data_IF_662919899967
#
_entry.id   IF_662919899967
#
_cell.length_a   1.000
_cell.length_b   1.000
_cell.length_c   1.000
_cell.angle_alpha   90.00
_cell.angle_beta   90.00
_cell.angle_gamma   90.00
#
_symmetry.space_group_name_H-M   'P 1'
#
loop_
_entity.id
_entity.type
_entity.pdbx_description
1 polymer ?
#
# COMPACT_ATOMS: atom_id res chain seq x y z
N UNK A 1 22.62 14.57 21.88
CA UNK A 1 22.61 12.75 22.28
C UNK A 1 22.25 12.04 21.17
N UNK A 2 23.41 11.37 20.48
CA UNK A 2 22.98 10.42 19.40
C UNK A 2 22.12 9.20 19.90
N UNK A 3 21.20 9.29 19.19
CA UNK A 3 20.12 8.25 19.97
C UNK A 3 21.03 7.01 19.58
N UNK A 4 21.29 5.85 19.96
CA UNK A 4 21.97 4.78 20.25
C UNK A 4 20.90 3.62 18.98
N UNK A 5 19.69 3.77 18.59
CA UNK A 5 19.11 2.90 17.63
C UNK A 5 19.50 3.84 16.32
N UNK A 6 19.52 4.96 16.27
CA UNK A 6 19.87 5.61 14.76
C UNK A 6 21.07 4.68 14.34
N UNK A 7 22.46 4.94 15.36
CA UNK A 7 23.26 4.83 14.96
C UNK A 7 23.42 3.25 14.54
N UNK A 8 22.62 2.05 15.20
CA UNK A 8 22.76 0.57 15.07
C UNK A 8 21.59 0.38 13.23
N UNK A 9 20.90 1.61 13.29
CA UNK A 9 20.09 1.61 12.04
C UNK A 9 21.13 1.98 10.73
N UNK A 10 21.77 2.85 11.01
CA UNK A 10 23.08 3.17 10.19
C UNK A 10 24.08 1.90 9.69
N UNK A 11 24.58 1.63 10.45
CA UNK A 11 25.09 0.71 10.52
C UNK A 11 24.74 -0.75 9.95
N UNK A 12 23.35 -0.76 9.52
CA UNK A 12 22.40 -1.55 8.55
C UNK A 12 22.48 -1.75 7.58
N UNK A 13 22.77 -0.13 6.94
CA UNK A 13 22.52 0.50 5.57
C UNK A 13 21.29 -0.03 4.98
N UNK A 14 20.19 0.20 5.56
CA UNK A 14 18.96 -0.28 4.85
C UNK A 14 18.86 0.69 3.79
N UNK A 15 17.81 0.14 2.97
CA UNK A 15 17.48 0.75 1.37
C UNK A 15 16.24 0.85 1.43
N UNK A 16 15.41 1.55 1.91
CA UNK A 16 14.32 2.00 1.03
C UNK A 16 14.01 1.41 -0.40
N UNK A 17 13.26 0.54 -0.24
CA UNK A 17 13.56 -0.59 -1.76
C UNK A 17 12.56 0.66 -2.49
N UNK A 18 11.23 1.48 -2.16
CA UNK A 18 10.82 1.92 -2.65
C UNK A 18 9.44 2.87 -1.75
N UNK A 19 8.79 4.23 -1.85
CA UNK A 19 7.63 4.33 -1.13
C UNK A 19 7.54 5.40 -2.22
N UNK A 20 5.78 4.99 -1.82
CA UNK A 20 4.69 5.77 -2.56
C UNK A 20 3.51 6.02 -2.38
N UNK A 21 2.88 7.28 -2.69
CA UNK A 21 1.51 7.73 -1.97
C UNK A 21 0.88 6.95 -3.03
N UNK A 22 -0.74 6.53 -2.06
CA UNK A 22 -1.49 5.61 -3.22
C UNK A 22 -3.09 5.97 -2.89
N UNK A 23 -3.88 6.73 -3.32
CA UNK A 23 -5.25 7.04 -3.58
C UNK A 23 -6.23 6.14 -4.24
N UNK A 24 -7.37 6.34 -3.20
CA UNK A 24 -8.43 5.92 -3.99
C UNK A 24 -9.82 6.59 -3.97
N UNK A 25 -10.88 6.73 -5.01
CA UNK A 25 -11.72 7.57 -5.34
C UNK A 25 -12.29 6.71 -5.99
N UNK A 26 -14.04 6.92 -5.56
CA UNK A 26 -15.26 6.22 -5.70
C UNK A 26 -15.19 4.94 -6.21
N UNK A 27 -15.62 4.28 -7.17
CA UNK A 27 -15.53 2.97 -7.31
C UNK A 27 -14.39 2.53 -7.70
N UNK A 28 -13.45 1.81 -6.97
CA UNK A 28 -12.16 1.05 -7.62
C UNK A 28 -11.46 -0.23 -6.98
N UNK A 29 -10.55 -0.56 -7.45
CA UNK A 29 -10.05 -1.87 -6.66
C UNK A 29 -8.51 -1.64 -7.66
N UNK A 30 -8.05 -2.59 -7.25
CA UNK A 30 -6.78 -3.24 -7.89
C UNK A 30 -6.35 -4.19 -7.08
N UNK A 31 -5.64 -5.39 -7.47
CA UNK A 31 -5.22 -6.67 -7.47
C UNK A 31 -3.43 -6.59 -7.72
N UNK A 32 -2.54 -6.35 -6.93
CA UNK A 32 -1.50 -6.39 -7.13
C UNK A 32 -0.68 -7.80 -6.67
N UNK A 33 -0.28 -8.35 -7.31
CA UNK A 33 0.20 -9.79 -8.12
C UNK A 33 1.60 -10.24 -6.61
N UNK A 34 2.26 -11.20 -6.28
CA UNK A 34 3.04 -11.59 -5.75
C UNK A 34 4.19 -10.75 -5.45
N UNK A 35 4.96 -9.63 -5.19
CA UNK A 35 6.52 -9.42 -4.96
C UNK A 35 7.10 -10.05 -4.12
N UNK A 36 7.06 -11.05 -3.73
CA UNK A 36 8.26 -11.34 -2.51
C UNK A 36 9.23 -10.75 -1.96
N UNK A 37 8.95 -9.62 -1.85
CA UNK A 37 9.57 -8.65 -0.75
C UNK A 37 8.89 -8.08 0.51
N UNK A 38 9.74 -7.45 1.62
CA UNK A 38 8.82 -6.87 2.59
C UNK A 38 8.33 -5.36 2.09
N UNK A 39 6.93 -5.15 2.31
CA UNK A 39 6.37 -3.88 2.37
C UNK A 39 5.50 -3.69 3.55
N UNK A 40 5.23 -2.13 3.59
CA UNK A 40 4.46 -1.51 5.01
C UNK A 40 3.43 -0.83 4.31
N UNK A 41 2.42 -0.39 4.52
CA UNK A 41 1.70 1.05 4.60
C UNK A 41 0.93 1.33 5.89
N UNK A 42 0.82 2.64 5.57
CA UNK A 42 0.18 3.56 6.33
C UNK A 42 -1.39 4.18 5.98
N UNK A 43 -2.39 3.66 6.28
CA UNK A 43 -3.80 4.59 5.82
C UNK A 43 -3.50 6.00 6.86
N UNK A 44 -3.41 7.14 5.77
CA UNK A 44 -3.12 8.66 6.20
C UNK A 44 -4.25 9.42 6.15
N UNK A 45 -5.48 9.01 5.75
CA UNK A 45 -6.69 9.48 5.20
C UNK A 45 -7.33 8.23 4.57
N UNK A 46 -9.42 8.26 5.40
CA UNK A 46 -10.16 7.65 4.99
C UNK A 46 -9.84 6.55 5.42
N UNK A 47 -10.67 5.44 4.30
CA UNK A 47 -10.66 4.16 4.85
C UNK A 47 -10.67 3.33 3.56
N UNK A 48 -10.21 1.65 3.82
CA UNK A 48 -10.25 1.05 2.17
C UNK A 48 -10.39 -0.61 3.09
N UNK A 49 -10.81 -1.72 2.01
CA UNK A 49 -10.74 -2.75 2.28
C UNK A 49 -9.34 -3.67 1.40
N UNK A 50 -8.19 -4.44 2.65
CA UNK A 50 -7.35 -4.91 2.14
C UNK A 50 -7.48 -6.29 2.38
N UNK A 51 -7.27 -7.16 1.27
CA UNK A 51 -7.64 -8.51 1.43
C UNK A 51 -5.86 -9.33 0.52
N UNK A 52 -5.49 -9.26 1.74
CA UNK A 52 -4.73 -10.40 1.39
C UNK A 52 -4.75 -11.91 1.15
N UNK A 53 -3.74 -12.58 0.02
CA UNK A 53 -3.76 -14.16 0.11
C UNK A 53 -3.56 -15.09 1.25
N UNK A 54 -4.56 -15.90 1.56
CA UNK A 54 -5.04 -16.68 2.04
C UNK A 54 -5.14 -16.06 3.67
N UNK A 55 -5.37 -14.61 3.42
CA UNK A 55 -5.97 -14.28 4.70
C UNK A 55 -7.52 -13.68 4.86
N UNK A 56 -7.81 -13.36 6.10
CA UNK A 56 -9.03 -12.94 6.39
C UNK A 56 -8.95 -11.29 5.61
N UNK A 57 -10.11 -10.79 4.87
CA UNK A 57 -10.42 -9.13 4.39
C UNK A 57 -10.16 -8.12 5.64
N UNK A 58 -9.57 -7.45 5.77
CA UNK A 58 -9.61 -6.38 6.61
C UNK A 58 -9.91 -5.19 5.92
N UNK A 59 -10.72 -4.50 6.67
CA UNK A 59 -11.03 -2.87 6.78
C UNK A 59 -9.86 -1.69 7.44
N UNK A 60 -9.08 -1.59 6.75
CA UNK A 60 -8.22 -0.24 7.41
C UNK A 60 -8.74 1.47 7.13
N UNK A 61 -8.66 1.79 8.12
CA UNK A 61 -9.15 3.24 8.29
C UNK A 61 -7.81 4.09 8.79
N UNK A 62 -8.06 5.62 8.57
CA UNK A 62 -6.96 6.62 9.13
C UNK A 62 -6.25 6.45 10.16
N UNK A 63 -5.00 5.82 10.26
CA UNK A 63 -3.93 5.77 10.90
C UNK A 63 -3.33 4.03 11.38
N UNK A 64 -3.96 3.36 10.72
CA UNK A 64 -3.88 1.52 10.57
C UNK A 64 -2.48 1.09 9.64
N UNK A 65 -1.91 0.76 10.71
CA UNK A 65 -0.25 0.28 9.62
C UNK A 65 -0.52 -1.09 9.27
N UNK A 66 -0.08 -1.16 8.30
CA UNK A 66 -0.01 -2.59 7.74
C UNK A 66 1.19 -3.36 7.50
N UNK A 67 1.79 -4.32 7.69
CA UNK A 67 3.46 -4.70 7.69
C UNK A 67 3.36 -6.07 6.90
N UNK A 68 3.48 -6.48 5.63
CA UNK A 68 3.75 -7.93 5.53
C UNK A 68 5.59 -8.00 5.22
N UNK A 69 5.69 -8.95 5.82
CA UNK A 69 7.30 -9.24 5.80
C UNK A 69 7.62 -10.27 4.69
N UNK A 70 6.66 -10.73 3.68
CA UNK A 70 6.70 -11.04 2.51
C UNK A 70 5.40 -10.99 1.76
N UNK A 71 5.46 -9.77 0.73
CA UNK A 71 4.34 -9.11 0.42
C UNK A 71 3.38 -10.18 -0.37
N UNK A 72 2.94 -11.22 -0.23
CA UNK A 72 1.91 -12.33 -1.05
C UNK A 72 0.56 -11.28 -2.25
N UNK A 73 0.22 -11.72 -3.20
CA UNK A 73 -0.86 -11.47 -3.69
C UNK A 73 -1.59 -10.42 -3.12
N UNK A 74 -1.82 -9.61 -3.06
CA UNK A 74 -3.38 -8.65 -2.29
C UNK A 74 -3.71 -7.60 -3.00
N UNK A 75 -5.13 -7.80 -2.65
CA UNK A 75 -6.32 -6.26 -3.29
C UNK A 75 -6.55 -5.48 -2.54
N UNK A 76 -6.20 -4.33 -3.03
CA UNK A 76 -6.94 -3.44 -2.02
C UNK A 76 -8.06 -2.59 -3.06
N UNK A 77 -9.04 -1.78 -2.37
CA UNK A 77 -10.22 -1.31 -2.46
C UNK A 77 -11.01 -0.71 -2.27
N UNK A 78 -11.67 0.23 -2.74
CA UNK A 78 -13.00 0.99 -1.44
C UNK A 78 -14.26 -0.14 -1.65
N UNK A 79 -15.31 0.57 -0.77
CA UNK A 79 -16.38 -0.07 -0.22
C UNK A 79 -17.64 -0.08 -1.28
N UNK A 80 -17.69 -0.09 -2.82
CA UNK A 80 -18.41 -0.35 -4.14
C UNK A 80 -17.90 -1.44 -4.94
N UNK A 81 -18.79 -2.11 -5.00
CA UNK A 81 -18.28 -3.43 -5.77
C UNK A 81 -17.76 -3.40 -6.58
N UNK A 82 -16.49 -4.01 -7.03
CA UNK A 82 -15.54 -3.73 -8.77
C UNK A 82 -14.62 -5.05 -8.74
N UNK A 83 -14.76 -4.99 -10.17
CA UNK A 83 -13.88 -5.66 -10.72
C UNK A 83 -12.34 -5.31 -10.56
N UNK A 84 -11.42 -5.56 -9.73
CA UNK A 84 -10.00 -5.10 -9.51
C UNK A 84 -9.05 -5.05 -10.70
N UNK A 85 -8.27 -4.15 -11.37
CA UNK A 85 -7.40 -3.71 -11.81
C UNK A 85 -6.57 -4.82 -11.94
N UNK A 86 -5.77 -5.87 -12.55
CA UNK A 86 -4.39 -6.29 -12.21
C UNK A 86 -3.13 -5.48 -12.53
N UNK A 87 -2.46 -4.91 -11.53
CA UNK A 87 -0.96 -4.23 -11.03
C UNK A 87 -0.08 -5.12 -11.27
N UNK A 88 1.13 -5.71 -11.86
CA UNK A 88 2.18 -6.09 -11.76
C UNK A 88 3.26 -5.44 -11.23
N UNK A 89 3.61 -5.94 -9.99
CA UNK A 89 4.39 -5.32 -8.69
C UNK A 89 5.52 -4.80 -9.43
N UNK A 90 6.25 -5.63 -9.94
CA UNK A 90 7.65 -5.34 -10.48
C UNK A 90 7.48 -3.86 -11.58
N UNK A 91 6.62 -3.31 -12.24
CA UNK A 91 6.31 -2.81 -13.09
C UNK A 91 5.90 -1.19 -12.06
N UNK A 92 5.30 -1.40 -11.62
CA UNK A 92 4.62 -0.11 -10.61
C UNK A 92 6.03 0.16 -9.45
N UNK A 93 6.55 -0.71 -8.90
CA UNK A 93 7.75 0.11 -8.79
C UNK A 93 8.82 0.91 -9.09
N UNK A 94 8.22 0.67 -10.77
CA UNK A 94 9.62 1.81 -11.65
C UNK A 94 8.41 3.68 -11.57
N UNK A 95 7.08 3.26 -11.16
CA UNK A 95 6.56 4.77 -11.53
C UNK A 95 6.65 5.83 -10.37
N UNK A 96 7.17 7.15 -10.66
CA UNK A 96 7.41 7.83 -9.37
C UNK A 96 5.93 8.86 -8.86
N UNK A 97 6.30 9.37 -7.54
CA UNK A 97 4.96 10.09 -7.27
C UNK A 97 3.83 9.38 -7.05
N UNK A 98 2.25 9.81 -6.68
CA UNK A 98 1.41 9.50 -6.17
C UNK A 98 0.70 8.68 -6.97
N UNK A 99 0.39 7.44 -7.09
CA UNK A 99 -0.73 6.48 -7.94
C UNK A 99 -2.44 6.56 -7.33
N UNK A 100 -2.94 7.16 -8.18
CA UNK A 100 -4.57 7.32 -7.99
C UNK A 100 -5.04 6.21 -8.77
N UNK A 101 -6.22 5.67 -8.30
CA UNK A 101 -6.95 4.65 -8.61
C UNK A 101 -8.44 5.10 -8.48
N UNK A 102 -9.63 4.53 -9.56
CA UNK A 102 -10.53 5.39 -9.75
C UNK A 102 -10.67 6.49 -10.35
N UNK A 103 -11.81 7.46 -9.73
CA UNK A 103 -11.76 8.61 -10.41
C UNK A 103 -10.97 10.00 -9.95
N UNK A 104 -10.43 10.03 -10.94
CA UNK A 104 -8.65 11.07 -11.54
C UNK A 104 -8.88 12.75 -10.55
N UNK A 105 -10.61 13.20 -10.28
CA UNK A 105 -10.64 14.37 -9.90
C UNK A 105 -11.34 14.03 -8.61
N UNK A 106 -11.80 15.49 -7.77
CA UNK A 106 -12.30 15.67 -6.26
C UNK A 106 -11.32 14.73 -5.16
N UNK A 107 -11.98 14.90 -4.17
CA UNK A 107 -11.81 13.96 -2.73
C UNK A 107 -11.33 12.67 -3.20
N UNK A 108 -10.40 12.46 -2.47
CA UNK A 108 -9.49 10.92 -2.34
C UNK A 108 -10.88 10.29 -1.54
N UNK A 109 -10.96 9.04 -1.37
CA UNK A 109 -11.57 8.04 -0.37
C UNK A 109 -10.72 7.60 0.70
N UNK A 110 -9.19 7.38 0.17
CA UNK A 110 -8.50 6.97 0.72
C UNK A 110 -6.78 7.51 0.22
N UNK A 111 -6.03 7.68 1.24
CA UNK A 111 -4.52 7.64 0.90
C UNK A 111 -4.00 6.98 1.84
#
# INVERSE_FOLDING_TARGET
>A
MIDPLSDIIGLLRPQAVFTKGISGAGRWGVRYGDFGHPSFAIVIEGSCRLAVDAQAELTLNAGDFVLLPTTPGFTISGFEPVIPEFIDPHVAVTATGEVRHGRQDGPSSVR
#
